data_IF_781723406834
#
_entry.id   IF_781723406834
#
_cell.length_a   1.000
_cell.length_b   1.000
_cell.length_c   1.000
_cell.angle_alpha   90.00
_cell.angle_beta   90.00
_cell.angle_gamma   90.00
#
_symmetry.space_group_name_H-M   'P 1'
#
loop_
_entity.id
_entity.type
_entity.pdbx_description
1 polymer ?
#
# COMPACT_ATOMS: atom_id res chain seq x y z
N UNK A 1 -30.08 28.01 -24.01
CA UNK A 1 -30.31 29.09 -24.23
C UNK A 1 -29.96 29.47 -25.75
N UNK A 2 -30.68 29.61 -26.90
CA UNK A 2 -30.47 30.20 -27.81
C UNK A 2 -30.80 31.67 -28.30
N UNK A 3 -29.77 32.19 -28.90
CA UNK A 3 -29.84 33.74 -29.07
C UNK A 3 -29.66 33.73 -31.01
N UNK A 4 -30.38 34.07 -31.70
CA UNK A 4 -30.91 34.35 -33.16
C UNK A 4 -31.62 35.93 -33.46
N UNK A 5 -30.88 36.18 -34.24
CA UNK A 5 -30.89 37.69 -35.14
C UNK A 5 -30.96 37.42 -36.69
N UNK A 6 -31.57 37.82 -37.33
CA UNK A 6 -32.11 37.59 -38.26
C UNK A 6 -32.26 38.81 -38.98
N UNK A 7 -31.04 39.77 -40.22
CA UNK A 7 -31.56 40.73 -40.57
C UNK A 7 -31.64 40.44 -42.27
N UNK A 8 -32.76 40.91 -42.66
CA UNK A 8 -33.10 40.21 -44.09
C UNK A 8 -33.76 41.63 -44.61
N UNK A 9 -32.92 42.00 -45.76
CA UNK A 9 -33.21 43.26 -46.20
C UNK A 9 -33.84 42.96 -47.69
N UNK A 10 -34.71 43.80 -48.51
CA UNK A 10 -35.67 43.46 -49.49
C UNK A 10 -36.81 42.51 -49.21
N UNK A 11 -37.55 42.32 -47.97
CA UNK A 11 -38.63 41.18 -48.16
C UNK A 11 -39.93 41.45 -49.12
N UNK A 12 -40.49 42.57 -49.57
CA UNK A 12 -41.08 43.07 -50.13
C UNK A 12 -41.60 44.19 -50.38
N UNK A 13 -42.08 44.91 -51.18
CA UNK A 13 -42.25 46.04 -52.33
C UNK A 13 -42.84 47.08 -51.07
N UNK A 14 -42.81 46.92 -50.05
CA UNK A 14 -43.83 47.74 -48.94
C UNK A 14 -43.28 47.54 -47.68
N UNK A 15 -42.05 46.92 -47.29
CA UNK A 15 -41.59 46.47 -46.34
C UNK A 15 -39.34 46.69 -46.91
N UNK A 16 -39.03 47.66 -46.09
CA UNK A 16 -37.23 47.35 -47.05
C UNK A 16 -36.37 46.59 -45.62
N UNK A 17 -36.79 46.68 -44.88
CA UNK A 17 -36.00 45.92 -43.60
C UNK A 17 -37.01 45.06 -42.35
N UNK A 18 -36.43 44.13 -42.74
CA UNK A 18 -37.47 43.30 -41.12
C UNK A 18 -35.73 42.96 -40.47
N UNK A 19 -35.85 43.70 -38.83
CA UNK A 19 -34.87 42.70 -37.86
C UNK A 19 -35.95 42.17 -36.95
N UNK A 20 -35.34 40.68 -37.01
CA UNK A 20 -35.83 39.90 -36.35
C UNK A 20 -34.85 39.17 -35.23
N UNK A 21 -34.93 39.77 -33.64
CA UNK A 21 -34.24 39.10 -32.81
C UNK A 21 -35.63 38.40 -31.81
N UNK A 22 -34.65 37.18 -32.17
CA UNK A 22 -35.54 35.82 -31.02
C UNK A 22 -34.33 35.50 -29.64
N UNK A 23 -35.17 35.58 -28.78
CA UNK A 23 -34.28 34.79 -26.98
C UNK A 23 -35.53 33.77 -27.07
N UNK A 24 -34.56 32.68 -27.31
CA UNK A 24 -35.38 31.51 -26.96
C UNK A 24 -34.75 30.79 -25.87
N UNK A 25 -35.45 31.12 -24.38
CA UNK A 25 -34.87 29.65 -23.26
C UNK A 25 -35.93 28.77 -23.34
N UNK A 26 -35.24 27.22 -23.03
CA UNK A 26 -36.17 26.25 -22.97
C UNK A 26 -35.20 25.20 -21.82
N UNK A 27 -36.54 25.34 -20.98
CA UNK A 27 -36.23 24.24 -19.55
C UNK A 27 -37.48 23.21 -19.72
N UNK A 28 -36.54 22.14 -19.64
CA UNK A 28 -37.02 20.46 -19.97
C UNK A 28 -37.08 19.80 -18.48
N UNK A 29 -37.87 19.91 -18.04
CA UNK A 29 -38.23 18.81 -16.77
C UNK A 29 -38.82 17.60 -16.97
N UNK A 30 -38.19 16.93 -17.10
CA UNK A 30 -38.87 15.32 -17.27
C UNK A 30 -39.89 14.57 -15.82
N UNK A 31 -41.24 15.17 -16.21
CA UNK A 31 -41.78 14.99 -14.67
C UNK A 31 -42.54 13.17 -14.47
N UNK A 32 -42.58 12.67 -15.82
CA UNK A 32 -42.68 11.18 -16.49
C UNK A 32 -41.91 10.68 -16.85
N UNK A 33 -40.95 9.77 -16.14
CA UNK A 33 -40.58 8.78 -17.25
C UNK A 33 -40.56 7.13 -17.71
N UNK A 34 -42.00 6.51 -16.60
CA UNK A 34 -41.91 5.22 -17.01
C UNK A 34 -41.15 4.62 -16.08
N UNK A 35 -41.17 5.03 -14.73
CA UNK A 35 -40.26 4.54 -13.56
C UNK A 35 -38.98 4.52 -13.44
N UNK A 36 -38.25 5.38 -14.59
CA UNK A 36 -37.15 5.40 -14.75
C UNK A 36 -36.22 6.12 -13.51
N UNK A 37 -36.85 6.80 -13.34
CA UNK A 37 -36.30 8.27 -12.16
C UNK A 37 -36.44 7.52 -10.69
N UNK A 38 -37.22 6.46 -10.59
CA UNK A 38 -37.82 5.90 -9.26
C UNK A 38 -36.63 4.28 -9.63
N UNK A 39 -36.10 4.10 -10.55
CA UNK A 39 -35.36 2.72 -10.50
C UNK A 39 -33.85 3.30 -10.58
N UNK A 40 -33.46 4.69 -11.16
CA UNK A 40 -32.51 5.30 -11.10
C UNK A 40 -31.89 5.51 -9.32
N UNK A 41 -33.34 6.66 -8.56
CA UNK A 41 -33.03 6.57 -7.23
C UNK A 41 -32.77 5.39 -6.81
N UNK A 42 -33.20 4.28 -6.86
CA UNK A 42 -32.80 2.78 -6.12
C UNK A 42 -31.84 2.37 -6.20
N UNK A 43 -31.28 2.64 -7.48
CA UNK A 43 -29.66 2.12 -7.70
C UNK A 43 -28.82 2.99 -7.42
N UNK A 44 -29.20 4.28 -7.34
CA UNK A 44 -27.96 5.47 -6.29
C UNK A 44 -28.00 4.71 -5.15
N UNK A 45 -29.13 4.85 -4.45
CA UNK A 45 -29.26 4.52 -3.18
C UNK A 45 -28.57 3.07 -2.44
N UNK A 46 -28.28 2.08 -3.31
CA UNK A 46 -27.91 0.92 -3.20
C UNK A 46 -26.35 0.79 -3.60
N UNK A 47 -25.61 1.96 -4.63
CA UNK A 47 -24.09 2.47 -4.80
C UNK A 47 -24.17 3.10 -3.70
N UNK A 48 -24.84 4.10 -3.19
CA UNK A 48 -24.00 4.41 -2.13
C UNK A 48 -23.89 3.48 -0.95
N UNK A 49 -24.70 2.37 -0.06
CA UNK A 49 -25.20 1.48 0.59
C UNK A 49 -23.62 0.49 0.41
N UNK A 50 -23.49 -0.20 -0.92
CA UNK A 50 -22.46 -0.66 -1.21
C UNK A 50 -21.08 0.09 -0.98
N UNK A 51 -20.88 1.44 -1.22
CA UNK A 51 -19.49 1.80 -1.27
C UNK A 51 -19.36 2.44 0.16
N UNK A 52 -20.69 1.99 0.85
CA UNK A 52 -20.40 2.22 2.46
C UNK A 52 -19.31 1.19 3.19
N UNK A 53 -20.00 -0.04 2.76
CA UNK A 53 -19.70 -0.89 3.00
C UNK A 53 -18.35 -1.38 2.70
N UNK A 54 -17.93 -0.93 1.19
CA UNK A 54 -16.23 -1.41 0.76
C UNK A 54 -15.69 -0.10 1.61
N UNK A 55 -16.00 0.85 2.23
CA UNK A 55 -15.63 1.84 3.00
C UNK A 55 -15.28 1.21 4.48
N UNK A 56 -15.85 0.39 4.54
CA UNK A 56 -15.80 -0.11 6.44
C UNK A 56 -14.64 -1.19 6.13
N UNK A 57 -15.15 -2.22 4.54
CA UNK A 57 -14.28 -3.18 4.32
C UNK A 57 -12.46 -2.81 4.04
N UNK A 58 -12.46 -1.67 3.60
CA UNK A 58 -11.08 -1.20 3.18
C UNK A 58 -10.37 -0.46 4.53
N UNK A 59 -11.59 -0.17 5.65
CA UNK A 59 -10.97 0.52 7.26
C UNK A 59 -10.05 -0.72 7.97
N UNK A 60 -11.35 -1.74 7.82
CA UNK A 60 -10.73 -3.26 8.44
C UNK A 60 -9.67 -3.80 8.03
N UNK A 61 -9.31 -3.95 6.72
CA UNK A 61 -8.20 -4.27 6.47
C UNK A 61 -7.26 -3.74 6.54
N UNK A 62 -7.15 -2.08 6.08
CA UNK A 62 -6.00 -1.16 6.70
C UNK A 62 -5.41 -1.33 8.21
N UNK A 63 -6.52 -1.65 9.14
CA UNK A 63 -6.18 -1.95 10.65
C UNK A 63 -4.91 -3.15 10.87
N UNK A 64 -6.10 -4.34 10.16
CA UNK A 64 -5.50 -5.76 9.90
C UNK A 64 -4.11 -5.72 9.36
N UNK A 65 -3.97 -5.23 8.26
CA UNK A 65 -2.71 -4.92 7.57
C UNK A 65 -1.35 -4.21 9.15
N UNK A 66 -1.81 -3.13 8.83
CA UNK A 66 -1.14 -2.79 9.78
C UNK A 66 -0.85 -3.07 11.08
N UNK A 67 -1.45 -4.04 11.74
CA UNK A 67 -1.24 -4.88 13.21
C UNK A 67 -0.60 -5.60 13.15
N UNK A 68 -0.56 -6.50 11.41
CA UNK A 68 0.35 -7.64 11.04
C UNK A 68 1.83 -7.38 10.72
N UNK A 69 1.75 -5.94 10.15
CA UNK A 69 3.17 -5.30 10.03
C UNK A 69 3.95 -5.16 11.27
N UNK A 70 3.20 -4.72 12.38
CA UNK A 70 3.74 -4.22 13.79
C UNK A 70 4.44 -5.36 14.07
N UNK A 71 3.23 -6.31 14.48
CA UNK A 71 3.91 -7.53 14.69
C UNK A 71 4.72 -8.62 13.89
N UNK A 72 5.14 -8.14 12.71
CA UNK A 72 6.33 -8.71 12.06
C UNK A 72 7.70 -7.96 12.53
N UNK A 73 8.00 -6.49 12.49
CA UNK A 73 8.59 -5.68 13.02
C UNK A 73 8.98 -6.24 14.54
N UNK A 74 7.94 -6.52 15.25
CA UNK A 74 8.47 -6.83 16.66
C UNK A 74 8.97 -8.21 16.95
N UNK A 75 8.32 -9.25 15.71
CA UNK A 75 9.09 -10.63 15.80
C UNK A 75 10.66 -10.31 15.42
N UNK A 76 10.69 -9.62 13.52
CA UNK A 76 11.89 -9.79 13.63
C UNK A 76 12.98 -8.73 14.29
N UNK A 77 12.61 -8.28 14.89
CA UNK A 77 13.16 -7.29 16.08
C UNK A 77 13.86 -8.30 17.47
N UNK A 78 12.98 -8.96 17.74
CA UNK A 78 13.17 -10.46 18.85
C UNK A 78 14.49 -11.35 18.21
N UNK A 79 14.14 -11.48 16.64
CA UNK A 79 14.73 -12.94 16.32
C UNK A 79 16.63 -12.40 15.93
N UNK A 80 16.60 -10.86 15.54
CA UNK A 80 18.03 -10.10 15.70
C UNK A 80 18.59 -10.39 17.31
N UNK A 81 18.08 -9.94 18.19
CA UNK A 81 18.69 -9.83 19.45
C UNK A 81 18.77 -11.79 19.67
N UNK A 82 18.06 -12.53 18.96
CA UNK A 82 18.28 -13.73 19.65
C UNK A 82 19.53 -14.13 19.16
N UNK A 83 19.15 -14.11 17.55
CA UNK A 83 20.67 -14.61 16.55
C UNK A 83 21.95 -14.02 16.78
N UNK A 84 21.56 -12.67 17.43
CA UNK A 84 22.88 -12.19 18.03
C UNK A 84 23.83 -12.39 18.95
N UNK A 85 22.97 -13.06 19.81
CA UNK A 85 23.37 -14.20 21.13
C UNK A 85 23.74 -15.33 20.88
N UNK A 86 23.07 -16.08 20.09
CA UNK A 86 23.81 -17.61 19.16
C UNK A 86 24.72 -17.55 18.50
N UNK A 87 24.82 -16.25 17.84
CA UNK A 87 26.29 -16.19 17.05
C UNK A 87 27.61 -15.65 18.07
N UNK A 88 27.53 -14.78 18.99
CA UNK A 88 28.46 -14.53 20.38
C UNK A 88 28.65 -16.06 21.08
N UNK A 89 27.64 -17.00 21.15
CA UNK A 89 27.75 -18.30 21.59
C UNK A 89 28.60 -18.95 20.70
N UNK A 90 28.25 -19.38 20.01
CA UNK A 90 28.85 -20.07 18.67
C UNK A 90 30.24 -19.61 18.55
N UNK A 91 30.69 -18.37 18.58
CA UNK A 91 31.77 -17.88 18.18
C UNK A 91 32.72 -18.38 19.63
N UNK A 92 32.68 -18.24 20.89
CA UNK A 92 32.96 -18.77 22.21
C UNK A 92 33.57 -20.08 22.42
N UNK A 93 32.29 -20.95 21.75
CA UNK A 93 32.16 -22.57 21.70
C UNK A 93 33.54 -22.93 20.67
N UNK A 94 33.04 -21.99 19.67
CA UNK A 94 34.72 -22.71 18.50
C UNK A 94 35.71 -22.30 18.77
N UNK A 95 36.03 -21.09 19.49
CA UNK A 95 37.58 -20.43 20.39
C UNK A 95 37.89 -21.34 21.13
N UNK A 96 36.81 -22.04 22.03
CA UNK A 96 37.43 -22.98 22.98
C UNK A 96 37.65 -24.15 22.56
N UNK A 97 36.80 -24.57 21.42
CA UNK A 97 37.22 -26.20 20.91
C UNK A 97 38.65 -25.97 20.35
N UNK A 98 38.93 -24.79 19.63
CA UNK A 98 39.71 -24.28 18.37
C UNK A 98 41.36 -24.52 19.83
N UNK A 99 41.17 -23.58 20.90
CA UNK A 99 42.09 -23.85 21.59
C UNK A 99 42.46 -25.13 22.31
N UNK A 100 41.85 -26.00 23.11
CA UNK A 100 41.53 -26.63 23.42
C UNK A 100 42.06 -28.10 22.41
N UNK A 101 42.14 -27.93 20.73
CA UNK A 101 42.59 -28.90 20.22
C UNK A 101 44.07 -28.48 19.51
N UNK A 102 44.51 -27.02 19.98
CA UNK A 102 45.85 -26.56 19.64
C UNK A 102 46.79 -26.56 20.81
N UNK A 103 46.11 -26.85 21.85
CA UNK A 103 47.08 -27.45 23.43
C UNK A 103 47.34 -29.31 23.05
N UNK A 104 46.69 -29.69 22.67
CA UNK A 104 46.75 -31.08 22.58
C UNK A 104 46.36 -31.37 23.83
N UNK A 105 44.88 -31.14 23.74
CA UNK A 105 44.21 -31.67 24.84
C UNK A 105 43.00 -32.81 23.79
N UNK A 106 42.21 -33.40 24.57
CA UNK A 106 41.40 -34.71 23.62
C UNK A 106 40.47 -34.34 22.74
N UNK A 107 40.50 -33.34 22.40
CA UNK A 107 39.79 -32.81 21.21
C UNK A 107 40.02 -33.36 19.46
N UNK A 108 39.24 -33.67 18.50
CA UNK A 108 39.64 -34.06 17.01
C UNK A 108 39.24 -33.04 16.21
N UNK A 109 39.56 -33.07 15.40
CA UNK A 109 39.85 -32.24 14.19
C UNK A 109 38.36 -32.20 13.26
N UNK A 110 37.68 -33.68 13.99
CA UNK A 110 36.06 -33.63 13.51
C UNK A 110 35.26 -32.60 14.44
N UNK A 111 35.30 -32.31 16.03
CA UNK A 111 35.03 -31.46 16.51
C UNK A 111 34.84 -30.02 16.32
N UNK A 112 36.43 -29.76 15.76
CA UNK A 112 36.57 -28.30 14.86
C UNK A 112 36.40 -27.84 14.00
N UNK A 113 36.42 -29.10 13.06
CA UNK A 113 35.71 -28.55 12.00
C UNK A 113 34.04 -28.67 12.05
N UNK A 114 33.33 -29.27 13.18
CA UNK A 114 32.04 -29.34 13.35
C UNK A 114 31.56 -27.46 13.97
N UNK A 115 32.21 -27.60 14.78
CA UNK A 115 32.15 -25.78 15.31
C UNK A 115 32.46 -24.91 14.58
N UNK A 116 33.17 -25.11 13.67
CA UNK A 116 33.69 -24.36 12.40
C UNK A 116 32.29 -23.63 11.50
N UNK A 117 31.43 -25.05 11.22
CA UNK A 117 30.80 -25.19 10.32
C UNK A 117 29.21 -24.31 11.32
N UNK A 118 29.12 -24.56 12.88
CA UNK A 118 28.51 -24.19 13.42
C UNK A 118 28.16 -22.35 13.39
N UNK A 119 29.29 -22.10 13.79
CA UNK A 119 29.76 -20.49 13.70
C UNK A 119 29.44 -20.58 12.18
N UNK A 120 29.70 -20.67 11.46
CA UNK A 120 28.94 -20.10 10.47
C UNK A 120 27.51 -20.05 9.86
N UNK A 121 26.93 -21.36 10.25
CA UNK A 121 25.85 -20.84 10.05
C UNK A 121 24.63 -20.21 11.02
N UNK A 122 25.55 -19.95 12.24
CA UNK A 122 24.99 -18.81 12.96
C UNK A 122 25.71 -17.12 12.53
N UNK A 123 26.47 -17.07 11.52
CA UNK A 123 27.06 -15.77 11.02
C UNK A 123 25.95 -15.12 10.02
N UNK A 124 25.08 -16.42 9.08
CA UNK A 124 24.67 -16.55 8.17
C UNK A 124 23.00 -16.41 8.77
N UNK A 125 22.67 -17.25 9.72
CA UNK A 125 21.26 -16.78 10.43
C UNK A 125 21.14 -15.30 11.20
N UNK A 126 22.37 -15.24 11.48
CA UNK A 126 22.45 -13.06 11.85
C UNK A 126 22.37 -12.49 11.08
N UNK A 127 23.31 -12.08 9.93
CA UNK A 127 23.54 -11.79 8.60
C UNK A 127 22.06 -11.46 7.80
N UNK A 128 21.16 -12.90 7.64
CA UNK A 128 19.70 -12.96 7.42
C UNK A 128 18.63 -12.35 8.44
N UNK A 129 18.78 -12.37 9.56
CA UNK A 129 17.62 -11.77 10.45
C UNK A 129 18.26 -9.79 10.28
N UNK A 130 19.66 -9.34 10.12
CA UNK A 130 19.85 -8.25 10.02
C UNK A 130 18.90 -7.48 9.11
N UNK A 131 19.29 -8.31 7.69
CA UNK A 131 18.02 -7.84 6.77
C UNK A 131 16.65 -7.65 6.84
N UNK A 132 16.23 -9.32 7.08
CA UNK A 132 14.67 -9.27 7.77
C UNK A 132 14.15 -8.27 8.83
N UNK A 133 14.94 -7.73 9.70
CA UNK A 133 14.73 -6.65 10.34
C UNK A 133 14.66 -5.22 9.24
N UNK A 134 15.85 -4.89 8.79
CA UNK A 134 15.72 -3.92 7.83
C UNK A 134 14.37 -3.22 7.14
N UNK A 135 14.09 -5.43 5.75
CA UNK A 135 12.71 -5.16 5.48
C UNK A 135 11.61 -4.39 6.14
N UNK A 136 11.68 -5.57 7.73
CA UNK A 136 10.19 -5.35 8.17
C UNK A 136 10.08 -3.60 8.77
N UNK A 137 11.33 -3.16 8.92
CA UNK A 137 11.05 -1.73 9.20
C UNK A 137 10.56 -1.01 8.02
N UNK A 138 11.27 -0.72 6.81
CA UNK A 138 10.45 -0.13 5.33
C UNK A 138 9.10 -1.06 5.23
N UNK A 139 8.62 -2.26 5.62
CA UNK A 139 7.46 -2.51 5.39
C UNK A 139 6.59 -1.76 6.37
N UNK A 140 6.58 -1.75 7.35
CA UNK A 140 5.99 -0.69 8.37
C UNK A 140 5.41 0.68 7.82
N UNK A 141 6.70 1.34 7.86
CA UNK A 141 7.10 2.30 7.21
C UNK A 141 6.12 3.20 6.29
N UNK A 142 6.38 2.03 5.01
CA UNK A 142 5.42 1.66 3.54
C UNK A 142 3.77 1.59 3.90
N UNK A 143 3.22 0.68 4.95
CA UNK A 143 2.14 0.49 5.63
C UNK A 143 1.41 2.12 5.75
N UNK A 144 2.33 2.68 6.83
CA UNK A 144 2.07 3.83 7.40
C UNK A 144 2.46 5.30 6.79
N UNK A 145 2.38 4.95 5.48
CA UNK A 145 2.84 5.94 4.37
C UNK A 145 3.55 6.90 4.31
N UNK A 146 4.70 6.37 5.47
CA UNK A 146 6.39 6.92 5.77
C UNK A 146 7.05 7.38 4.66
N UNK A 147 6.74 6.18 3.78
CA UNK A 147 7.77 6.02 2.80
C UNK A 147 8.17 7.46 2.01
N UNK A 148 8.57 8.56 1.71
CA UNK A 148 9.01 9.64 0.94
C UNK A 148 10.50 9.60 0.47
N UNK A 149 10.67 10.08 -0.43
CA UNK A 149 11.72 10.18 -1.68
C UNK A 149 13.24 11.01 -1.01
N UNK A 150 12.87 11.41 -0.12
CA UNK A 150 13.82 12.30 1.11
C UNK A 150 14.19 11.53 2.05
N UNK A 151 14.16 10.10 1.92
CA UNK A 151 14.73 9.37 3.38
C UNK A 151 16.47 8.58 2.79
N UNK A 152 16.58 8.94 1.48
CA UNK A 152 17.59 8.81 0.72
C UNK A 152 18.44 9.84 0.42
#
# INVERSE_FOLDING_TARGET
LNYSRSENDDFSASVDEIDEESLKATITWPLIKGGKNYSSIKKSKFEKEQNKLILEDVENEVKTKTANFWSKYQSSKSILISTASQLKAAEIANEGITLEYDSGDSRTTLEVIQSRSLLLDARIAHAKSERDFVISQFELLAQLGGLSINIF
#
